data_IF_807558335535
#
_entry.id   IF_807558335535
#
_cell.length_a   1.000
_cell.length_b   1.000
_cell.length_c   1.000
_cell.angle_alpha   90.00
_cell.angle_beta   90.00
_cell.angle_gamma   90.00
#
_symmetry.space_group_name_H-M   'P 1'
#
loop_
_entity.id
_entity.type
_entity.pdbx_description
1 polymer ?
#
# COMPACT_ATOMS: atom_id res chain seq x y z
N UNK A 1 -11.45 -8.83 11.19
CA UNK A 1 -10.51 -7.73 11.08
C UNK A 1 -9.35 -8.27 9.85
N UNK A 2 -8.80 -7.11 8.90
CA UNK A 2 -8.31 -7.12 7.98
C UNK A 2 -6.91 -6.70 8.61
N UNK A 3 -5.85 -7.62 8.42
CA UNK A 3 -4.40 -7.69 8.75
C UNK A 3 -3.23 -7.45 7.85
N UNK A 4 -2.26 -6.86 8.16
CA UNK A 4 -1.42 -6.75 7.03
C UNK A 4 -0.79 -7.39 6.51
N UNK A 5 -0.31 -8.64 7.70
CA UNK A 5 0.40 -10.01 7.34
C UNK A 5 -0.37 -11.33 6.80
N UNK A 6 -1.56 -11.39 7.19
CA UNK A 6 -2.75 -12.14 6.39
C UNK A 6 -2.96 -11.85 4.92
N UNK A 7 -3.32 -10.84 5.27
CA UNK A 7 -4.35 -10.24 4.13
C UNK A 7 -3.56 -9.07 3.08
N UNK A 8 -2.78 -8.39 3.39
CA UNK A 8 -2.14 -7.03 2.24
C UNK A 8 -0.78 -7.64 2.16
N UNK A 9 -0.06 -8.01 2.66
CA UNK A 9 1.56 -8.79 2.20
C UNK A 9 1.33 -9.34 1.31
N UNK A 10 0.21 -10.56 1.28
CA UNK A 10 0.13 -11.18 0.28
C UNK A 10 -0.14 -10.59 -1.52
N UNK A 11 -0.93 -9.53 -1.41
CA UNK A 11 -1.15 -8.35 -2.52
C UNK A 11 -0.09 -8.42 -3.26
N UNK A 12 1.48 -8.06 -2.49
CA UNK A 12 2.02 -7.81 -3.38
C UNK A 12 3.06 -8.81 -3.88
N UNK A 13 3.45 -8.71 -4.91
CA UNK A 13 4.64 -10.22 -5.64
C UNK A 13 5.57 -9.70 -5.28
N UNK A 14 6.80 -10.44 -5.43
CA UNK A 14 8.42 -10.27 -5.54
C UNK A 14 8.61 -9.10 -6.14
N UNK A 15 8.13 -8.91 -7.57
CA UNK A 15 8.19 -8.34 -8.65
C UNK A 15 7.84 -6.36 -8.18
N UNK A 16 6.66 -6.61 -7.31
CA UNK A 16 6.49 -5.36 -6.82
C UNK A 16 7.38 -5.15 -5.81
N UNK A 17 7.65 -6.13 -4.90
CA UNK A 17 8.71 -5.09 -3.67
C UNK A 17 10.15 -4.75 -4.46
N UNK A 18 10.24 -5.89 -5.04
CA UNK A 18 11.91 -5.33 -6.16
C UNK A 18 11.78 -4.13 -6.80
N UNK A 19 10.79 -3.75 -7.61
CA UNK A 19 10.23 -2.72 -8.09
C UNK A 19 10.46 -1.55 -7.12
N UNK A 20 9.77 -1.71 -5.93
CA UNK A 20 9.88 -0.43 -5.09
C UNK A 20 10.98 0.01 -3.77
N UNK A 21 11.85 -1.19 -3.17
CA UNK A 21 12.60 -1.21 -2.26
C UNK A 21 13.29 -0.26 -2.92
N UNK A 22 14.51 -0.33 -4.23
CA UNK A 22 15.16 0.90 -4.36
C UNK A 22 14.57 2.45 -4.22
N UNK A 23 13.66 2.03 -4.65
CA UNK A 23 13.08 3.97 -3.69
C UNK A 23 12.73 4.16 -2.93
N UNK A 24 12.64 3.23 -1.48
CA UNK A 24 12.55 3.60 -0.42
C UNK A 24 11.17 3.27 -0.35
N UNK A 25 10.34 2.52 -0.87
CA UNK A 25 8.90 2.05 -0.63
C UNK A 25 8.98 0.55 -0.29
N UNK A 26 8.48 0.32 0.53
CA UNK A 26 8.61 -1.11 1.89
C UNK A 26 7.77 -1.48 1.86
N UNK A 27 7.03 -2.30 0.56
CA UNK A 27 5.94 -3.10 0.47
C UNK A 27 5.35 -3.58 1.10
N UNK A 28 6.41 -4.77 1.64
CA UNK A 28 6.27 -5.95 2.58
C UNK A 28 6.55 -5.92 4.01
N UNK A 29 7.21 -4.27 4.64
CA UNK A 29 7.47 -4.34 5.72
C UNK A 29 6.16 -3.42 6.77
N UNK A 30 5.62 -4.44 7.33
CA UNK A 30 4.91 -3.77 8.43
C UNK A 30 5.06 -2.38 9.14
N UNK A 31 5.88 -2.56 9.48
CA UNK A 31 6.58 -0.72 10.49
C UNK A 31 6.63 0.13 9.28
N UNK A 32 6.97 -0.06 8.06
CA UNK A 32 6.77 0.94 7.23
C UNK A 32 5.73 1.13 6.64
N UNK A 33 4.09 0.30 6.84
CA UNK A 33 3.43 0.34 6.06
C UNK A 33 2.60 1.49 6.45
N UNK A 34 2.61 0.86 7.97
CA UNK A 34 1.76 1.16 9.32
C UNK A 34 2.14 1.96 10.53
N UNK A 35 3.26 3.47 9.51
CA UNK A 35 4.14 4.34 10.44
C UNK A 35 2.69 5.24 10.19
N UNK A 36 2.77 5.59 11.72
CA UNK A 36 1.76 6.62 11.93
C UNK A 36 1.99 8.01 11.56
N UNK A 37 3.50 8.28 10.95
CA UNK A 37 3.32 9.74 10.24
C UNK A 37 2.74 10.11 8.92
N UNK A 38 2.56 11.63 9.33
CA UNK A 38 2.02 11.99 7.64
C UNK A 38 3.44 12.76 7.48
N UNK A 39 2.74 13.62 6.04
CA UNK A 39 3.25 14.62 5.36
C UNK A 39 2.77 15.46 4.82
N UNK A 40 2.99 16.40 3.99
CA UNK A 40 2.13 17.49 3.52
C UNK A 40 1.15 17.27 3.11
N UNK A 41 0.95 15.75 2.31
CA UNK A 41 -0.65 15.87 1.43
C UNK A 41 -1.47 14.66 2.62
N UNK A 42 -0.57 13.71 3.21
CA UNK A 42 -1.53 13.04 4.25
C UNK A 42 -1.47 13.05 5.56
N UNK A 43 -1.94 13.66 6.68
CA UNK A 43 -1.73 13.96 7.79
C UNK A 43 -1.36 12.92 8.94
N UNK A 44 -1.54 11.77 8.26
CA UNK A 44 -1.52 10.35 9.10
C UNK A 44 -1.05 9.10 8.26
N UNK A 45 0.10 7.95 8.70
CA UNK A 45 0.03 6.59 7.82
C UNK A 45 0.21 6.98 5.86
N UNK A 46 1.11 8.24 5.86
CA UNK A 46 1.36 8.41 4.24
C UNK A 46 1.75 7.70 3.63
N UNK A 47 3.00 6.86 4.28
CA UNK A 47 3.29 5.53 3.49
C UNK A 47 2.06 5.00 2.86
N UNK A 48 1.51 4.46 3.60
CA UNK A 48 0.34 3.48 3.18
C UNK A 48 -0.72 4.00 2.09
N UNK A 49 -1.07 5.51 2.85
CA UNK A 49 -2.05 6.29 1.90
C UNK A 49 -1.20 6.16 0.33
N UNK A 50 0.12 6.81 -0.33
CA UNK A 50 0.77 7.23 -0.82
C UNK A 50 0.45 5.94 -1.87
N UNK A 51 0.54 4.53 -0.89
CA UNK A 51 0.81 3.64 -1.98
C UNK A 51 -0.63 2.75 -2.67
N UNK A 52 -1.46 2.71 -1.19
CA UNK A 52 -2.95 3.36 -2.31
C UNK A 52 -3.24 3.79 -3.23
N UNK A 53 -3.48 5.39 -3.20
CA UNK A 53 -3.44 6.31 -4.19
C UNK A 53 -2.52 5.42 -5.06
N UNK A 54 -1.58 5.26 -5.84
CA UNK A 54 -1.03 4.75 -6.63
C UNK A 54 -1.57 3.85 -7.25
N UNK A 55 -2.12 2.61 -6.38
CA UNK A 55 -2.89 1.34 -7.25
C UNK A 55 -4.00 1.89 -7.26
N UNK A 56 -4.84 2.41 -6.46
CA UNK A 56 -6.04 3.44 -7.09
C UNK A 56 -5.86 4.17 -8.48
N UNK A 57 -4.82 4.65 -8.85
CA UNK A 57 -4.52 5.18 -9.80
C UNK A 57 -4.85 6.99 -9.44
N UNK A 58 -5.09 7.41 -8.26
CA UNK A 58 -4.98 8.74 -7.74
C UNK A 58 -3.62 9.65 -7.67
N UNK A 59 -2.63 8.62 -7.45
CA UNK A 59 -1.40 9.40 -7.89
C UNK A 59 -0.57 8.72 -9.15
N UNK A 60 0.44 9.50 -9.51
CA UNK A 60 0.66 9.49 -11.24
C UNK A 60 2.86 9.06 -10.80
N UNK A 61 3.54 8.07 -11.10
CA UNK A 61 2.59 6.98 -12.13
C UNK A 61 2.12 5.40 -11.42
N UNK A 62 1.11 5.50 -11.89
CA UNK A 62 0.12 4.56 -11.54
C UNK A 62 0.62 3.31 -11.53
N UNK A 63 0.46 2.39 -10.03
CA UNK A 63 0.85 1.20 -10.04
C UNK A 63 0.07 -0.11 -9.98
N UNK A 64 0.61 -0.81 -10.84
CA UNK A 64 2.05 -1.30 -11.13
C UNK A 64 2.15 -0.88 -12.70
N UNK A 65 3.42 -0.35 -12.96
CA UNK A 65 3.37 0.62 -14.18
C UNK A 65 3.00 -0.44 -15.42
N UNK A 66 2.14 -0.03 -16.35
CA UNK A 66 1.44 -0.82 -17.77
C UNK A 66 1.01 -1.80 -17.26
N UNK A 67 0.66 -2.30 -15.81
CA UNK A 67 -0.47 -3.17 -14.95
C UNK A 67 -0.12 -4.30 -15.04
N UNK A 68 -0.58 -5.60 -14.84
CA UNK A 68 -2.27 -5.32 -14.56
C UNK A 68 -2.19 -4.62 -13.70
N UNK A 69 -3.09 -3.71 -13.40
CA UNK A 69 -3.80 -3.29 -12.15
C UNK A 69 -4.33 -4.13 -11.22
N UNK A 70 -4.64 -3.40 -10.03
CA UNK A 70 -5.28 -4.19 -8.45
C UNK A 70 -6.53 -4.05 -9.40
N UNK A 71 -7.29 -5.66 -9.08
CA UNK A 71 -8.70 -5.38 -8.92
C UNK A 71 -9.67 -4.75 -8.00
N UNK A 72 -10.93 -4.26 -8.12
CA UNK A 72 -11.48 -3.29 -7.43
C UNK A 72 -11.63 -4.23 -5.83
N UNK A 73 -11.97 -5.22 -5.58
CA UNK A 73 -11.91 -6.60 -4.59
C UNK A 73 -10.00 -6.68 -3.76
N UNK A 74 -9.33 -5.96 -4.59
CA UNK A 74 -7.84 -5.88 -3.80
C UNK A 74 -7.59 -4.51 -3.51
N UNK A 75 -8.66 -2.96 -3.97
CA UNK A 75 -8.57 -2.11 -3.66
C UNK A 75 -8.99 -2.06 -2.01
N UNK A 76 -10.49 -2.80 -2.31
CA UNK A 76 -11.05 -2.54 -1.20
C UNK A 76 -10.59 -3.27 0.04
N UNK A 77 -9.77 -4.47 -0.04
CA UNK A 77 -9.11 -5.03 0.76
C UNK A 77 -7.75 -3.91 1.56
N UNK A 78 -7.68 -3.10 0.55
CA UNK A 78 -6.69 -2.71 1.18
C UNK A 78 -7.53 -1.30 1.93
N UNK A 79 -8.33 -0.78 1.17
CA UNK A 79 -8.75 0.51 2.14
C UNK A 79 -9.40 -0.19 3.24
N UNK A 80 -10.04 -1.28 3.42
CA UNK A 80 -10.58 -2.10 4.80
C UNK A 80 -9.85 -1.76 5.61
N UNK A 81 -8.48 -2.29 5.31
CA UNK A 81 -7.07 -2.39 6.13
C UNK A 81 -6.75 -1.19 6.92
N UNK A 82 -6.53 0.12 6.09
CA UNK A 82 -6.37 0.68 6.46
C UNK A 82 -7.52 1.83 7.00
N UNK A 83 -8.54 1.43 7.10
CA UNK A 83 -10.18 2.23 8.08
C UNK A 83 -10.08 1.64 9.56
N UNK A 84 -9.85 0.00 9.40
CA UNK A 84 -9.61 -0.58 10.13
C UNK A 84 -8.76 -1.02 11.38
N UNK A 85 -7.56 0.26 10.93
CA UNK A 85 -6.58 0.69 12.29
C UNK A 85 -5.28 0.13 11.48
N UNK A 86 -5.13 -0.57 11.08
CA UNK A 86 -3.79 -0.75 10.47
C UNK A 86 -3.22 -1.97 11.13
N UNK A 87 -4.07 -3.22 11.49
CA UNK A 87 -3.92 -4.31 12.39
C UNK A 87 -2.12 -4.81 11.41
N UNK A 88 -1.75 -5.91 12.49
CA UNK A 88 -0.16 -6.21 11.39
C UNK A 88 -0.57 -7.60 11.44
#
# INVERSE_FOLDING_TARGET
MVSFAADIKPLFDQGDIDCMTPQGVILDDYAYMSNKGGDAKYDDHANASHVYARLAGDEKPRMPKGGPFWTQDKLDLFKKWMDEGYAP
#
